data_IF_846192002896
#
_entry.id   IF_846192002896
#
_cell.length_a   1.000
_cell.length_b   1.000
_cell.length_c   1.000
_cell.angle_alpha   90.00
_cell.angle_beta   90.00
_cell.angle_gamma   90.00
#
_symmetry.space_group_name_H-M   'P 1'
#
loop_
_entity.id
_entity.type
_entity.pdbx_description
1 polymer ?
#
# COMPACT_ATOMS: atom_id res chain seq x y z
N UNK A 1 12.06 -25.49 -58.52
CA UNK A 1 11.54 -24.89 -57.32
C UNK A 1 10.77 -25.35 -57.10
N UNK A 2 9.96 -25.71 -55.63
CA UNK A 2 9.28 -25.66 -55.04
C UNK A 2 9.55 -25.48 -53.51
N UNK A 3 8.85 -24.36 -52.77
CA UNK A 3 9.56 -23.67 -51.80
C UNK A 3 9.10 -24.40 -50.51
N UNK A 4 10.21 -24.08 -49.49
CA UNK A 4 10.27 -25.09 -48.13
C UNK A 4 8.78 -25.07 -47.08
N UNK A 5 8.89 -25.63 -46.63
CA UNK A 5 7.72 -25.79 -45.65
C UNK A 5 8.01 -24.57 -44.45
N UNK A 6 8.13 -23.93 -44.05
CA UNK A 6 7.81 -22.75 -43.21
C UNK A 6 7.05 -23.81 -41.69
N UNK A 7 7.61 -24.64 -40.88
CA UNK A 7 6.99 -24.82 -39.78
C UNK A 7 6.90 -23.62 -38.73
N UNK A 8 6.00 -22.76 -38.96
CA UNK A 8 5.78 -21.95 -37.81
C UNK A 8 5.49 -22.53 -36.05
N UNK A 9 6.56 -22.64 -35.27
CA UNK A 9 6.53 -22.98 -34.30
C UNK A 9 6.04 -22.13 -33.44
N UNK A 10 4.87 -22.29 -33.17
CA UNK A 10 3.92 -21.59 -32.22
C UNK A 10 4.44 -21.84 -30.76
N UNK A 11 5.85 -20.93 -29.77
CA UNK A 11 5.77 -21.06 -28.86
C UNK A 11 4.90 -20.08 -27.75
N UNK A 12 3.51 -21.23 -27.16
CA UNK A 12 2.80 -20.77 -26.57
C UNK A 12 3.33 -20.70 -24.92
N UNK A 13 4.37 -19.20 -24.82
CA UNK A 13 4.19 -18.99 -23.40
C UNK A 13 3.29 -19.04 -22.41
N UNK A 14 2.92 -20.06 -21.61
CA UNK A 14 2.05 -20.49 -20.83
C UNK A 14 2.46 -19.58 -19.60
N UNK A 15 1.99 -18.44 -19.46
CA UNK A 15 2.44 -17.58 -18.30
C UNK A 15 2.04 -18.01 -16.83
N UNK A 16 2.86 -19.12 -16.02
CA UNK A 16 2.31 -19.92 -14.92
C UNK A 16 2.10 -19.24 -14.25
N UNK A 17 0.14 -18.88 -13.72
CA UNK A 17 -0.68 -18.84 -12.82
C UNK A 17 0.24 -18.84 -11.14
N UNK A 18 -0.12 -18.13 -10.51
CA UNK A 18 0.03 -17.89 -9.31
C UNK A 18 -0.67 -17.80 -8.11
N UNK A 19 -0.52 -18.81 -7.32
CA UNK A 19 -2.04 -18.96 -6.42
C UNK A 19 -1.50 -17.44 -5.18
N UNK A 20 -2.73 -16.63 -5.21
CA UNK A 20 -2.91 -15.32 -4.37
C UNK A 20 -3.59 -16.04 -3.65
N UNK A 21 -3.62 -16.16 -2.16
CA UNK A 21 -4.73 -16.10 -1.34
C UNK A 21 -4.74 -14.43 -0.49
N UNK A 22 -6.21 -13.79 -0.78
CA UNK A 22 -6.63 -13.07 -0.07
C UNK A 22 -6.98 -13.33 1.24
N UNK A 23 -6.38 -12.49 2.80
CA UNK A 23 -6.48 -12.82 3.90
C UNK A 23 -7.52 -11.29 4.63
N UNK A 24 -8.93 -11.18 4.57
CA UNK A 24 -9.15 -10.32 5.13
C UNK A 24 -8.75 -10.18 7.19
N UNK A 25 -8.15 -9.89 7.53
CA UNK A 25 -8.20 -9.59 8.76
C UNK A 25 -9.23 -8.40 9.74
N UNK A 26 -9.68 -8.64 10.93
CA UNK A 26 -11.13 -8.64 11.82
C UNK A 26 -12.02 -8.27 11.02
N UNK A 27 -12.26 -9.15 9.75
CA UNK A 27 -13.75 -8.93 9.06
C UNK A 27 -13.96 -10.40 8.64
N UNK A 28 -15.56 -11.08 9.04
CA UNK A 28 -15.76 -12.14 8.30
C UNK A 28 -16.50 -12.36 7.21
N UNK A 29 -17.46 -11.10 6.60
CA UNK A 29 -18.01 -10.72 6.33
C UNK A 29 -17.62 -11.05 4.25
N UNK A 30 -17.99 -10.96 3.47
CA UNK A 30 -17.23 -11.14 1.93
C UNK A 30 -17.19 -9.20 1.69
N UNK A 31 -15.96 -9.18 1.20
CA UNK A 31 -15.74 -8.07 0.02
C UNK A 31 -15.90 -7.63 -1.16
N UNK A 32 -16.08 -6.39 -2.02
CA UNK A 32 -15.74 -6.50 -3.53
C UNK A 32 -14.38 -6.19 -3.53
N UNK A 33 -13.52 -6.80 -4.64
CA UNK A 33 -12.59 -6.76 -4.70
C UNK A 33 -12.62 -6.43 -6.40
N UNK A 34 -11.43 -5.52 -6.35
CA UNK A 34 -10.71 -5.60 -7.97
C UNK A 34 -9.45 -5.42 -7.91
N UNK A 35 -9.20 -6.20 -9.01
CA UNK A 35 -7.65 -6.43 -9.24
C UNK A 35 -7.01 -5.86 -10.63
N UNK A 36 -6.27 -4.73 -10.45
CA UNK A 36 -6.13 -3.95 -11.86
C UNK A 36 -4.84 -4.79 -11.90
N UNK A 37 -4.15 -4.77 -13.22
CA UNK A 37 -2.46 -5.29 -13.57
C UNK A 37 -2.38 -4.19 -14.90
N UNK A 38 -1.31 -3.84 -15.27
CA UNK A 38 -0.67 -2.76 -16.29
C UNK A 38 -1.46 -2.53 -17.28
N UNK A 39 -2.10 -3.74 -17.91
CA UNK A 39 -3.04 -3.64 -18.53
C UNK A 39 -4.56 -3.45 -18.08
N UNK A 40 -4.95 -2.92 -17.08
CA UNK A 40 -6.51 -2.96 -16.94
C UNK A 40 -6.85 -3.34 -15.89
N UNK A 41 -8.04 -3.39 -15.64
CA UNK A 41 -9.12 -4.37 -14.88
C UNK A 41 -9.03 -5.73 -14.94
N UNK A 42 -8.48 -6.67 -14.33
CA UNK A 42 -8.81 -8.11 -14.71
C UNK A 42 -9.75 -9.36 -13.71
N UNK A 43 -9.93 -8.71 -12.16
CA UNK A 43 -10.69 -9.28 -11.71
C UNK A 43 -11.73 -8.11 -11.00
N UNK A 44 -13.01 -8.37 -11.15
CA UNK A 44 -13.91 -7.81 -10.20
C UNK A 44 -14.70 -9.01 -9.59
N UNK A 45 -15.03 -8.89 -8.55
CA UNK A 45 -16.41 -9.72 -7.64
C UNK A 45 -16.35 -9.77 -6.20
N UNK A 46 -16.97 -10.46 -5.44
CA UNK A 46 -17.50 -10.62 -4.01
C UNK A 46 -16.16 -12.11 -4.07
N UNK A 47 -15.76 -11.91 -2.59
CA UNK A 47 -14.30 -12.33 -2.21
C UNK A 47 -14.78 -12.62 -0.62
N UNK A 48 -14.40 -13.92 0.06
CA UNK A 48 -14.59 -14.02 1.39
C UNK A 48 -12.86 -14.24 1.62
N UNK A 49 -12.72 -14.03 3.23
CA UNK A 49 -10.86 -14.17 3.83
C UNK A 49 -10.89 -15.74 3.15
N UNK A 50 -9.61 -15.81 2.11
CA UNK A 50 -9.20 -16.95 2.44
C UNK A 50 -9.15 -17.27 1.24
N UNK A 51 -9.90 -16.71 0.02
CA UNK A 51 -10.20 -16.83 -1.37
C UNK A 51 -8.91 -16.99 -1.99
N UNK A 52 -8.81 -17.91 -2.83
CA UNK A 52 -7.59 -17.95 -3.72
C UNK A 52 -7.84 -17.15 -5.27
N UNK A 53 -7.27 -16.34 -5.78
CA UNK A 53 -7.18 -16.07 -6.76
C UNK A 53 -6.08 -16.67 -7.58
N UNK A 54 -5.83 -16.58 -8.71
CA UNK A 54 -5.10 -17.68 -9.79
C UNK A 54 -4.29 -16.17 -10.47
N UNK A 55 -3.64 -15.79 -10.54
CA UNK A 55 -2.64 -14.71 -11.33
C UNK A 55 -1.47 -14.97 -12.19
N UNK A 56 -1.32 -14.60 -12.98
CA UNK A 56 0.16 -14.25 -13.79
C UNK A 56 1.12 -13.53 -12.96
N UNK A 57 2.71 -13.76 -13.11
CA UNK A 57 3.58 -13.48 -12.20
C UNK A 57 3.56 -11.68 -12.86
N UNK A 58 3.08 -10.49 -12.17
CA UNK A 58 3.09 -8.89 -12.75
C UNK A 58 3.05 -8.11 -11.35
N UNK A 59 2.94 -6.79 -11.56
CA UNK A 59 2.49 -6.17 -11.01
C UNK A 59 1.48 -5.88 -11.03
N UNK A 60 0.29 -5.63 -9.62
CA UNK A 60 -0.76 -5.90 -9.51
C UNK A 60 -1.09 -4.36 -8.52
N UNK A 61 -2.44 -4.03 -8.72
CA UNK A 61 -3.01 -3.05 -7.46
C UNK A 61 -4.49 -3.95 -7.33
N UNK A 62 -4.71 -4.15 -6.19
CA UNK A 62 -5.87 -4.85 -5.50
C UNK A 62 -6.47 -3.80 -4.81
N UNK A 63 -7.88 -3.44 -4.80
CA UNK A 63 -8.57 -2.43 -4.24
C UNK A 63 -9.80 -3.62 -3.36
N UNK A 64 -9.87 -3.54 -2.87
CA UNK A 64 -10.69 -4.37 -1.87
C UNK A 64 -11.91 -3.03 -0.75
N UNK A 65 -13.15 -3.23 -0.83
CA UNK A 65 -14.09 -2.26 -0.98
C UNK A 65 -15.17 -3.48 0.18
N UNK A 66 -14.90 -2.63 1.87
CA UNK A 66 -15.79 -3.07 2.45
C UNK A 66 -15.96 -1.88 3.65
N UNK A 67 -16.93 -1.82 4.58
CA UNK A 67 -16.57 -1.17 5.59
C UNK A 67 -17.15 0.64 5.21
N UNK A 68 -17.63 0.82 4.08
CA UNK A 68 -17.51 2.03 3.69
C UNK A 68 -16.92 2.76 3.35
N UNK A 69 -14.85 1.98 3.27
CA UNK A 69 -14.21 2.18 2.98
C UNK A 69 -13.29 1.87 1.96
N UNK A 70 -12.68 1.52 1.01
CA UNK A 70 -11.53 1.25 0.18
C UNK A 70 -10.49 1.27 0.54
N UNK A 71 -9.83 -0.33 0.61
CA UNK A 71 -8.28 -0.52 1.29
C UNK A 71 -7.56 -0.72 -0.14
N UNK A 72 -6.44 0.02 -0.71
CA UNK A 72 -5.65 -0.16 -1.66
C UNK A 72 -4.19 -1.04 -1.75
N UNK A 73 -3.92 -1.51 -2.42
CA UNK A 73 -2.89 -2.51 -2.03
C UNK A 73 -1.47 -2.49 -3.25
N UNK A 74 -0.58 -2.40 -3.71
CA UNK A 74 0.22 -2.39 -4.66
C UNK A 74 1.23 -3.34 -4.66
N UNK A 75 1.45 -4.25 -5.38
CA UNK A 75 2.38 -5.44 -5.13
C UNK A 75 2.94 -6.18 -6.45
N UNK A 76 4.24 -6.50 -6.44
CA UNK A 76 4.59 -7.52 -7.43
C UNK A 76 4.42 -8.70 -6.63
N UNK A 77 3.63 -9.82 -8.03
CA UNK A 77 3.55 -10.86 -7.56
C UNK A 77 4.43 -11.80 -8.67
N UNK A 78 5.29 -12.72 -7.95
CA UNK A 78 6.58 -13.48 -8.45
C UNK A 78 6.12 -14.99 -8.01
N UNK A 79 5.80 -15.17 -6.78
CA UNK A 79 5.26 -16.42 -7.01
C UNK A 79 3.84 -16.82 -5.47
N UNK A 80 3.30 -17.98 -5.14
CA UNK A 80 2.59 -17.96 -4.27
C UNK A 80 2.68 -17.01 -3.07
N UNK A 81 1.34 -16.74 -2.73
CA UNK A 81 1.61 -15.64 -1.83
C UNK A 81 0.54 -15.06 -1.29
N UNK A 82 0.23 -14.58 0.25
CA UNK A 82 -0.66 -14.37 0.37
C UNK A 82 -1.17 -12.39 1.04
N UNK A 83 -1.92 -11.95 0.47
CA UNK A 83 -2.18 -10.05 0.22
C UNK A 83 -3.27 -10.35 1.18
N UNK A 84 -2.60 -9.60 2.63
CA UNK A 84 -3.22 -9.33 3.72
C UNK A 84 -3.99 -7.87 3.76
N UNK A 85 -5.19 -7.40 3.79
CA UNK A 85 -6.35 -6.47 3.99
C UNK A 85 -6.63 -6.70 5.49
N UNK A 86 -6.11 -5.63 6.21
CA UNK A 86 -6.69 -5.14 7.85
C UNK A 86 -8.04 -4.09 7.77
N UNK A 87 -9.34 -4.78 8.42
CA UNK A 87 -10.47 -4.05 8.01
C UNK A 87 -10.46 -3.68 9.51
N UNK A 88 -9.84 -4.07 10.51
CA UNK A 88 -10.41 -3.35 11.94
C UNK A 88 -9.44 -2.10 12.16
N UNK A 89 -10.55 -1.21 12.96
CA UNK A 89 -9.71 0.01 12.96
C UNK A 89 -9.99 0.38 14.78
N UNK A 90 -9.35 1.66 15.39
CA UNK A 90 -9.29 1.74 16.58
C UNK A 90 -8.80 3.24 16.28
N UNK A 91 -9.48 3.64 17.29
CA UNK A 91 -9.33 5.38 17.59
C UNK A 91 -8.62 5.40 18.87
N UNK A 92 -7.67 4.35 19.49
CA UNK A 92 -6.86 4.56 20.46
C UNK A 92 -5.20 5.28 20.09
N UNK A 93 -4.79 6.20 20.48
CA UNK A 93 -3.70 6.71 20.25
C UNK A 93 -2.49 5.84 20.45
N UNK A 94 -2.29 5.16 21.92
CA UNK A 94 -1.60 4.92 22.14
C UNK A 94 -0.28 3.89 21.77
N UNK A 95 -1.27 3.38 20.17
CA UNK A 95 0.10 2.44 19.23
C UNK A 95 0.74 3.99 18.07
N UNK A 96 0.37 5.10 18.18
CA UNK A 96 1.05 6.37 17.09
C UNK A 96 2.17 6.72 17.68
N UNK A 97 2.92 6.90 17.26
CA UNK A 97 4.30 7.52 17.20
C UNK A 97 4.12 8.65 16.66
N UNK A 98 4.32 10.28 17.36
CA UNK A 98 4.67 11.25 16.51
C UNK A 98 6.15 11.51 16.85
N UNK A 99 6.65 11.76 15.91
CA UNK A 99 8.22 12.66 15.89
C UNK A 99 7.82 13.51 14.94
N UNK A 100 8.77 14.48 15.42
CA UNK A 100 9.20 16.24 15.03
C UNK A 100 10.40 15.86 15.05
N UNK A 101 10.53 16.59 13.62
CA UNK A 101 12.46 16.77 13.54
C UNK A 101 12.67 18.28 12.34
N UNK A 102 13.12 18.81 13.02
CA UNK A 102 13.35 20.30 13.05
C UNK A 102 14.82 20.83 11.95
N UNK A 103 14.54 20.81 10.79
CA UNK A 103 16.01 21.57 9.99
C UNK A 103 15.95 23.16 10.11
N UNK A 104 17.30 23.66 10.61
CA UNK A 104 17.49 24.74 10.95
C UNK A 104 18.35 25.38 9.42
N UNK A 105 17.66 26.41 8.86
CA UNK A 105 18.35 26.55 8.16
C UNK A 105 19.08 28.08 8.13
N UNK A 106 20.81 28.28 7.34
CA UNK A 106 21.57 29.04 7.96
C UNK A 106 21.20 30.96 7.85
N UNK A 107 19.73 31.32 7.10
CA UNK A 107 19.31 32.49 7.33
C UNK A 107 18.13 32.52 8.75
N UNK A 108 18.32 31.22 9.12
CA UNK A 108 17.38 31.51 10.64
C UNK A 108 16.26 31.13 10.40
N UNK A 109 15.63 30.37 9.28
CA UNK A 109 14.24 29.85 9.14
C UNK A 109 14.57 28.29 9.34
N UNK A 110 13.30 28.07 9.90
CA UNK A 110 13.30 26.52 10.31
C UNK A 110 12.14 25.48 9.56
N UNK A 111 12.32 24.61 9.10
CA UNK A 111 11.18 23.29 8.34
C UNK A 111 11.01 22.86 9.82
N UNK A 112 9.82 22.26 10.07
CA UNK A 112 9.38 20.93 10.70
C UNK A 112 8.77 19.79 9.75
N UNK A 113 9.15 18.74 10.02
CA UNK A 113 8.84 17.61 9.39
C UNK A 113 7.97 16.56 10.41
N UNK A 114 6.38 16.72 10.54
CA UNK A 114 6.12 16.11 11.24
C UNK A 114 5.39 14.25 10.51
N UNK A 115 6.03 13.47 11.63
CA UNK A 115 6.01 12.17 11.28
C UNK A 115 5.26 11.38 11.96
N UNK A 116 3.44 10.65 11.41
CA UNK A 116 2.62 10.03 12.78
C UNK A 116 2.83 8.92 12.04
N UNK A 117 3.36 7.71 12.64
CA UNK A 117 3.37 5.95 12.55
C UNK A 117 2.38 5.58 13.67
N UNK A 118 1.36 4.23 12.83
CA UNK A 118 1.16 3.72 13.32
C UNK A 118 1.46 2.07 13.13
N UNK A 119 2.29 2.15 15.03
CA UNK A 119 2.56 0.63 15.21
C UNK A 119 2.13 -0.08 15.91
N UNK A 120 0.53 -0.09 15.72
CA UNK A 120 -0.81 -0.93 15.76
C UNK A 120 -0.90 -2.20 14.92
N UNK A 121 -1.71 -3.13 15.64
CA UNK A 121 -2.38 -4.27 14.21
C UNK A 121 -3.44 -3.84 13.64
N UNK A 122 -3.89 -2.48 13.65
CA UNK A 122 -5.25 -1.81 13.47
C UNK A 122 -5.42 -0.34 12.92
N UNK A 123 -5.95 -0.17 11.93
CA UNK A 123 -5.88 0.95 11.13
C UNK A 123 -6.25 2.30 12.38
N UNK A 124 -6.29 3.46 12.29
CA UNK A 124 -6.23 4.75 12.60
C UNK A 124 -7.34 5.14 12.45
N UNK A 125 -8.23 5.18 13.23
CA UNK A 125 -9.24 6.15 12.82
C UNK A 125 -10.03 7.53 13.97
N UNK A 126 -9.47 8.55 13.41
CA UNK A 126 -10.14 9.62 14.52
C UNK A 126 -9.30 10.97 14.41
N UNK A 127 -9.24 11.68 15.22
CA UNK A 127 -8.96 13.24 14.56
C UNK A 127 -7.43 13.08 15.44
N UNK A 128 -6.40 13.58 14.95
CA UNK A 128 -5.23 13.70 15.79
C UNK A 128 -4.50 15.28 16.23
N UNK A 129 -4.54 15.72 16.58
CA UNK A 129 -3.96 17.25 17.41
C UNK A 129 -2.54 17.01 17.16
N UNK A 130 -2.10 17.70 16.26
CA UNK A 130 -0.70 17.71 16.09
C UNK A 130 -0.70 19.27 16.50
N UNK A 131 0.58 19.28 17.38
CA UNK A 131 0.57 20.43 18.02
C UNK A 131 1.12 21.55 17.03
N UNK A 132 1.37 22.73 17.27
CA UNK A 132 1.79 23.78 15.94
C UNK A 132 3.55 23.51 16.75
N UNK A 133 4.18 24.16 15.36
CA UNK A 133 5.84 23.93 15.95
C UNK A 133 5.84 24.98 17.06
N UNK A 134 7.23 24.31 17.85
CA UNK A 134 7.17 25.54 18.97
C UNK A 134 8.27 26.41 18.54
N UNK A 135 8.97 26.21 17.78
CA UNK A 135 10.09 27.46 17.46
C UNK A 135 9.77 28.82 17.07
N UNK A 136 9.47 29.34 17.75
CA UNK A 136 9.55 30.98 17.77
C UNK A 136 10.38 31.65 18.54
N UNK A 137 11.01 32.64 17.45
CA UNK A 137 11.88 33.16 18.57
C UNK A 137 13.31 32.71 17.82
N UNK A 138 13.88 32.10 17.11
CA UNK A 138 15.41 31.72 16.69
C UNK A 138 15.97 33.03 16.18
N UNK A 139 16.86 33.29 17.08
CA UNK A 139 17.98 34.30 16.56
C UNK A 139 19.50 33.73 17.00
N UNK A 140 20.37 33.64 15.41
CA UNK A 140 21.40 33.30 15.16
C UNK A 140 21.97 34.22 15.83
N UNK A 141 23.00 34.35 16.51
CA UNK A 141 23.73 35.74 16.71
C UNK A 141 24.99 35.20 16.23
N UNK A 142 25.62 35.47 15.60
CA UNK A 142 26.67 35.06 14.76
C UNK A 142 27.85 36.03 15.67
N UNK A 143 28.46 35.82 16.50
CA UNK A 143 29.58 36.28 17.07
C UNK A 143 30.59 35.95 15.95
N UNK A 144 30.80 37.29 14.91
CA UNK A 144 32.17 36.96 13.88
C UNK A 144 33.44 36.84 14.99
N UNK A 145 34.21 36.02 14.49
CA UNK A 145 35.61 35.92 14.26
C UNK A 145 36.18 35.39 12.96
#
# INVERSE_FOLDING_TARGET
>A
MRYAGFSILFLIFLASAVEVTVFMKNYENSADLRVFSSSGLIFEGKIRSGDVLNLPPDSYRFELSAVNKTFVKELRILSDQIVEFNLGFTNSTEFLEIRIHSVVHKDGYVDEIIIVSNRGDLNFEGDLAIPMPKISGFKLLSSNL
#
